data_IF_755822248002
#
_entry.id   IF_755822248002
#
_cell.length_a   1.000
_cell.length_b   1.000
_cell.length_c   1.000
_cell.angle_alpha   90.00
_cell.angle_beta   90.00
_cell.angle_gamma   90.00
#
_symmetry.space_group_name_H-M   'P 1'
#
loop_
_entity.id
_entity.type
_entity.pdbx_description
1 polymer ?
#
# COMPACT_ATOMS: atom_id res chain seq x y z
N UNK A 1 -29.55 12.09 11.04
CA UNK A 1 -30.71 11.09 11.04
C UNK A 1 -30.28 9.59 11.22
N UNK A 2 -30.56 8.89 11.66
CA UNK A 2 -30.77 7.62 11.95
C UNK A 2 -31.09 6.93 11.59
N UNK A 3 -31.26 5.95 10.50
CA UNK A 3 -31.90 5.14 10.07
C UNK A 3 -32.89 3.97 10.84
N UNK A 4 -34.11 3.54 11.04
CA UNK A 4 -34.49 2.62 12.17
C UNK A 4 -33.99 1.40 11.47
N UNK A 5 -34.31 0.94 12.37
CA UNK A 5 -33.79 -0.69 12.29
C UNK A 5 -34.84 -1.71 11.94
N UNK A 6 -34.70 -1.68 10.51
CA UNK A 6 -35.78 -2.61 9.95
C UNK A 6 -36.19 -1.84 8.25
N UNK A 7 -35.86 -1.30 7.79
CA UNK A 7 -36.00 -0.45 6.56
C UNK A 7 -34.72 -1.38 5.65
N UNK A 8 -35.11 -2.71 4.42
CA UNK A 8 -33.97 -2.97 3.47
C UNK A 8 -33.16 -1.99 2.81
N UNK A 9 -31.66 -1.81 2.80
CA UNK A 9 -31.29 -0.34 1.82
C UNK A 9 -31.79 -0.43 0.35
N UNK A 10 -32.35 0.59 -0.15
CA UNK A 10 -32.57 0.49 -1.59
C UNK A 10 -31.77 0.93 -2.26
N UNK A 11 -30.74 -0.16 -2.73
CA UNK A 11 -29.88 0.93 -3.98
C UNK A 11 -30.06 0.47 -5.25
N UNK A 12 -29.67 1.80 -6.23
CA UNK A 12 -30.79 2.16 -7.38
C UNK A 12 -29.38 0.75 -8.23
N UNK A 13 -30.09 0.50 -9.33
CA UNK A 13 -28.86 -0.18 -10.35
C UNK A 13 -27.79 0.59 -10.81
N UNK A 14 -27.87 2.00 -11.01
CA UNK A 14 -26.34 2.61 -11.23
C UNK A 14 -25.88 2.78 -10.13
N UNK A 15 -26.44 2.36 -8.55
CA UNK A 15 -25.37 2.82 -7.17
C UNK A 15 -24.17 1.20 -7.59
N UNK A 16 -25.24 0.18 -7.76
CA UNK A 16 -24.47 -1.09 -7.99
C UNK A 16 -23.30 -1.21 -8.62
N UNK A 17 -23.56 -0.75 -10.09
CA UNK A 17 -22.60 -0.45 -11.33
C UNK A 17 -21.77 0.58 -10.82
N UNK A 18 -21.84 1.20 -10.03
CA UNK A 18 -20.69 2.35 -9.69
C UNK A 18 -19.75 1.49 -8.86
N UNK A 19 -20.35 0.57 -8.03
CA UNK A 19 -19.41 -0.30 -6.90
C UNK A 19 -18.87 -1.54 -8.10
N UNK A 20 -19.63 -2.29 -8.90
CA UNK A 20 -19.42 -3.48 -8.97
C UNK A 20 -18.21 -3.08 -10.43
N UNK A 21 -18.37 -1.90 -11.65
CA UNK A 21 -17.25 -1.39 -12.67
C UNK A 21 -15.92 -1.90 -12.18
N UNK A 22 -16.11 -0.23 -11.29
CA UNK A 22 -14.50 -0.15 -11.63
C UNK A 22 -13.72 -1.10 -10.28
N UNK A 23 -14.83 -1.55 -9.52
CA UNK A 23 -13.84 -2.57 -8.43
C UNK A 23 -13.29 -3.82 -9.67
N UNK A 24 -14.29 -4.40 -10.42
CA UNK A 24 -13.82 -4.91 -11.79
C UNK A 24 -12.76 -4.90 -12.36
N UNK A 25 -12.45 -3.61 -12.58
CA UNK A 25 -11.39 -3.38 -13.61
C UNK A 25 -9.81 -3.04 -12.73
N UNK A 26 -10.16 -3.08 -11.39
CA UNK A 26 -8.93 -3.06 -10.37
C UNK A 26 -8.78 -4.24 -10.09
N UNK A 27 -9.79 -5.43 -9.88
CA UNK A 27 -9.43 -6.77 -9.68
C UNK A 27 -8.84 -7.70 -10.90
N UNK A 28 -9.19 -7.21 -11.87
CA UNK A 28 -8.89 -8.00 -13.12
C UNK A 28 -7.45 -7.00 -13.53
N UNK A 29 -7.27 -6.09 -13.25
CA UNK A 29 -6.14 -5.62 -13.58
C UNK A 29 -4.87 -6.07 -12.86
N UNK A 30 -5.12 -6.20 -12.10
CA UNK A 30 -3.96 -7.11 -10.71
C UNK A 30 -4.04 -8.56 -10.63
N UNK A 31 -5.52 -9.06 -11.04
CA UNK A 31 -5.10 -10.49 -10.68
C UNK A 31 -5.30 -11.51 -11.90
N UNK A 32 -6.46 -11.20 -13.41
CA UNK A 32 -6.29 -11.90 -14.69
C UNK A 32 -4.97 -12.10 -15.32
N UNK A 33 -4.54 -13.46 -15.44
CA UNK A 33 -3.17 -13.58 -16.19
C UNK A 33 -3.68 -13.62 -17.57
N UNK A 34 -3.13 -12.91 -18.37
CA UNK A 34 -2.90 -12.80 -19.97
C UNK A 34 -1.65 -13.51 -19.98
N UNK A 35 -1.52 -14.81 -20.50
CA UNK A 35 -0.86 -15.64 -21.67
C UNK A 35 -0.06 -14.29 -22.90
N UNK A 36 1.53 -14.46 -22.89
CA UNK A 36 2.43 -13.88 -23.34
C UNK A 36 3.20 -14.89 -23.66
N UNK A 37 3.94 -14.73 -25.05
CA UNK A 37 4.17 -16.25 -25.32
C UNK A 37 5.21 -16.78 -24.69
N UNK A 38 5.98 -16.46 -23.99
CA UNK A 38 6.70 -16.95 -22.69
C UNK A 38 6.52 -16.69 -21.27
N UNK A 39 5.72 -15.89 -21.14
CA UNK A 39 5.69 -15.88 -19.93
C UNK A 39 3.71 -15.33 -19.65
N UNK A 40 3.67 -15.67 -18.27
CA UNK A 40 2.10 -14.99 -17.97
C UNK A 40 2.36 -14.11 -17.40
N UNK A 41 1.67 -12.43 -17.69
CA UNK A 41 1.17 -11.63 -17.00
C UNK A 41 0.45 -10.80 -17.07
N UNK A 42 -0.34 -9.65 -15.93
CA UNK A 42 -1.25 -8.81 -15.64
C UNK A 42 -1.48 -7.87 -16.57
N UNK A 43 -2.49 -7.33 -16.64
CA UNK A 43 -2.43 -6.59 -17.32
C UNK A 43 -1.67 -4.71 -16.53
N UNK A 44 -1.19 -5.00 -14.84
CA UNK A 44 -0.82 -3.96 -14.31
C UNK A 44 0.82 -4.15 -14.63
N UNK A 45 1.00 -5.29 -15.19
CA UNK A 45 2.42 -5.85 -15.82
C UNK A 45 2.64 -5.50 -16.63
N UNK A 46 1.72 -5.54 -17.91
CA UNK A 46 1.78 -4.74 -19.46
C UNK A 46 1.84 -3.53 -19.46
N UNK A 47 1.05 -2.89 -18.08
CA UNK A 47 0.86 -1.37 -18.44
C UNK A 47 2.45 -1.01 -18.01
N UNK A 48 3.22 -1.79 -16.89
CA UNK A 48 4.20 -1.08 -16.60
C UNK A 48 5.33 -1.47 -17.51
N UNK A 49 5.37 -2.45 -18.27
CA UNK A 49 6.20 -2.97 -19.55
C UNK A 49 6.43 -1.55 -20.54
N UNK A 50 5.09 -1.24 -20.69
CA UNK A 50 4.15 0.00 -21.83
C UNK A 50 4.84 1.09 -21.37
N UNK A 51 4.75 1.23 -19.91
CA UNK A 51 5.56 2.94 -18.91
C UNK A 51 6.92 2.56 -19.59
N UNK A 52 7.35 1.62 -18.89
CA UNK A 52 8.99 1.44 -19.33
C UNK A 52 9.69 1.57 -20.42
N UNK A 53 9.10 0.85 -21.03
CA UNK A 53 9.34 1.51 -23.24
C UNK A 53 8.92 2.68 -23.64
N UNK A 54 7.70 3.62 -23.24
CA UNK A 54 7.45 4.73 -23.17
C UNK A 54 8.45 5.60 -22.83
N UNK A 55 8.81 5.67 -21.21
CA UNK A 55 9.89 6.38 -21.26
C UNK A 55 11.48 5.99 -21.19
N UNK A 56 11.30 4.95 -21.57
CA UNK A 56 12.93 4.41 -22.05
C UNK A 56 14.35 5.25 -21.26
N UNK A 57 15.11 5.76 -21.61
CA UNK A 57 16.71 6.48 -21.25
C UNK A 57 15.70 7.58 -20.61
N UNK A 58 14.86 8.17 -20.76
CA UNK A 58 14.64 9.16 -19.81
C UNK A 58 14.20 8.76 -18.21
N UNK A 59 14.18 7.69 -17.82
CA UNK A 59 13.75 6.96 -16.60
C UNK A 59 14.55 7.20 -15.42
N UNK A 60 16.00 7.03 -15.87
CA UNK A 60 16.89 7.36 -14.95
C UNK A 60 16.86 8.72 -14.36
N UNK A 61 17.13 9.96 -15.44
CA UNK A 61 17.16 11.29 -15.20
C UNK A 61 15.77 11.54 -14.33
N UNK A 62 14.47 11.21 -14.85
CA UNK A 62 13.00 11.79 -14.38
C UNK A 62 12.73 10.86 -13.22
N UNK A 63 13.52 9.83 -12.35
CA UNK A 63 13.58 9.18 -11.07
C UNK A 63 14.40 9.69 -10.15
N UNK A 64 15.74 10.49 -10.50
CA UNK A 64 16.70 11.10 -10.13
C UNK A 64 15.80 12.60 -9.62
N UNK A 65 15.21 13.44 -10.72
CA UNK A 65 14.66 14.36 -10.61
C UNK A 65 13.51 14.16 -9.34
N UNK A 66 12.30 13.33 -9.35
CA UNK A 66 11.59 13.19 -8.38
C UNK A 66 12.26 13.09 -7.06
N UNK A 67 13.12 12.39 -6.94
CA UNK A 67 13.92 12.04 -5.58
C UNK A 67 14.61 13.52 -4.84
N UNK A 68 15.06 14.31 -5.73
CA UNK A 68 15.65 15.40 -5.78
C UNK A 68 14.49 16.43 -4.87
N UNK A 69 13.15 16.60 -6.14
CA UNK A 69 12.34 17.20 -5.68
C UNK A 69 11.60 16.90 -4.41
N UNK A 70 11.51 16.14 -4.40
CA UNK A 70 10.84 15.32 -3.04
C UNK A 70 11.46 15.97 -1.90
N UNK A 71 13.00 15.37 -1.90
CA UNK A 71 13.75 15.49 -0.56
C UNK A 71 14.22 17.41 -0.28
N UNK A 72 14.24 17.96 -1.23
CA UNK A 72 14.21 19.55 -1.23
C UNK A 72 13.02 20.16 -0.88
N UNK A 73 11.76 19.49 -1.19
CA UNK A 73 10.63 19.93 -0.84
C UNK A 73 10.57 19.67 0.84
N UNK A 74 10.73 18.28 1.48
CA UNK A 74 10.90 17.91 2.69
C UNK A 74 11.84 18.77 3.47
N UNK A 75 13.18 19.30 3.14
CA UNK A 75 13.73 20.14 3.95
C UNK A 75 12.95 21.32 3.84
N UNK A 76 12.66 22.15 2.57
CA UNK A 76 11.99 23.20 2.69
C UNK A 76 10.63 22.94 4.16
N UNK A 77 10.10 22.14 4.09
CA UNK A 77 8.79 21.65 4.43
C UNK A 77 9.04 21.50 6.18
N UNK A 78 10.17 20.93 6.85
CA UNK A 78 10.78 20.86 7.76
C UNK A 78 11.58 21.87 8.80
N UNK A 79 12.12 22.76 7.53
CA UNK A 79 12.63 24.02 7.94
C UNK A 79 11.93 25.33 7.94
N UNK A 80 11.08 25.33 7.30
CA UNK A 80 10.35 26.91 7.05
C UNK A 80 8.68 26.81 7.74
N UNK A 81 8.48 25.07 7.93
CA UNK A 81 6.49 24.64 8.26
C UNK A 81 5.47 25.62 8.13
N UNK A 82 5.83 25.73 6.44
CA UNK A 82 4.87 26.68 5.90
C UNK A 82 3.16 26.53 6.27
N UNK A 83 2.47 27.15 6.57
CA UNK A 83 1.21 26.89 7.17
C UNK A 83 0.35 25.86 5.77
N UNK A 84 0.34 25.91 4.21
CA UNK A 84 -0.18 25.10 3.50
C UNK A 84 0.43 23.96 3.92
N UNK A 85 1.88 23.62 4.48
CA UNK A 85 2.00 22.00 4.59
C UNK A 85 1.41 21.59 6.33
N UNK A 86 1.50 22.24 6.78
CA UNK A 86 1.20 22.18 8.03
C UNK A 86 -0.33 22.02 8.63
N UNK A 87 -0.80 22.82 7.77
CA UNK A 87 -2.45 22.32 7.89
C UNK A 87 -3.15 21.55 6.82
N UNK A 88 -2.19 21.23 6.34
CA UNK A 88 -3.06 19.95 5.21
C UNK A 88 -2.46 18.40 5.75
N UNK A 89 -3.21 17.90 6.41
CA UNK A 89 -2.79 16.62 6.83
C UNK A 89 -2.19 15.46 5.85
N UNK A 90 -2.42 15.38 4.34
CA UNK A 90 -1.80 14.32 3.97
C UNK A 90 -0.32 15.20 3.52
N UNK A 91 -0.11 16.48 3.27
CA UNK A 91 1.21 16.88 2.87
C UNK A 91 2.13 17.08 4.04
N UNK A 92 1.51 17.24 5.37
CA UNK A 92 2.13 17.15 6.81
C UNK A 92 2.82 16.07 7.15
N UNK A 93 1.96 14.86 6.70
CA UNK A 93 2.12 13.67 6.65
C UNK A 93 3.47 13.04 6.07
N UNK A 94 3.49 13.72 4.43
CA UNK A 94 4.36 12.88 3.71
C UNK A 94 5.55 13.50 3.85
N UNK A 95 5.78 14.99 4.35
CA UNK A 95 7.06 16.24 4.19
C UNK A 95 7.05 16.27 5.48
N UNK A 96 6.42 16.06 6.59
CA UNK A 96 7.11 16.36 7.73
C UNK A 96 7.33 15.53 9.55
N UNK A 97 8.83 14.81 8.62
CA UNK A 97 8.82 13.64 9.16
C UNK A 97 10.41 13.77 10.20
N UNK A 98 10.16 12.13 10.74
CA UNK A 98 11.72 12.61 11.73
C UNK A 98 12.52 12.19 10.99
N UNK A 99 13.90 13.18 12.27
CA UNK A 99 15.25 13.45 11.29
C UNK A 99 15.87 12.56 10.82
N UNK A 100 15.67 10.93 11.00
CA UNK A 100 16.37 10.16 10.89
C UNK A 100 15.76 9.91 9.35
N UNK A 101 13.94 10.23 8.76
CA UNK A 101 13.65 9.72 7.28
C UNK A 101 14.06 11.15 6.57
N UNK A 102 14.26 12.17 7.37
CA UNK A 102 14.94 13.59 6.54
C UNK A 102 16.45 13.54 6.22
N UNK A 103 16.91 13.02 6.97
CA UNK A 103 19.08 12.26 6.53
C UNK A 103 18.75 11.36 5.83
N UNK A 104 17.91 10.07 5.01
CA UNK A 104 17.28 9.12 4.71
C UNK A 104 17.43 9.90 3.27
N UNK A 105 16.19 10.75 3.27
CA UNK A 105 16.06 11.52 1.83
C UNK A 105 17.12 12.30 1.31
N UNK A 106 17.73 13.39 2.07
CA UNK A 106 18.44 13.93 1.61
C UNK A 106 19.88 12.65 1.14
N UNK A 107 20.10 11.77 2.13
CA UNK A 107 21.07 10.92 1.27
C UNK A 107 20.93 10.34 0.19
N UNK A 108 19.56 10.08 -0.52
CA UNK A 108 18.70 9.97 -1.77
C UNK A 108 19.58 10.54 -2.61
N UNK A 109 18.94 12.14 -2.30
CA UNK A 109 18.90 12.89 -3.28
C UNK A 109 20.27 13.13 -3.36
N UNK A 110 21.31 13.11 -2.45
CA UNK A 110 23.11 13.38 -2.66
C UNK A 110 23.34 12.23 -3.46
N UNK A 111 23.28 11.11 -3.53
CA UNK A 111 23.42 9.53 -4.01
C UNK A 111 23.29 9.54 -5.31
N UNK A 112 22.02 9.51 -5.43
CA UNK A 112 21.65 10.18 -6.92
C UNK A 112 21.91 10.65 -7.86
N UNK A 113 22.22 11.89 -8.17
CA UNK A 113 23.18 13.06 -8.61
C UNK A 113 24.64 12.20 -8.87
N UNK A 114 24.83 11.45 -7.98
CA UNK A 114 26.60 11.15 -7.76
C UNK A 114 26.70 9.84 -8.77
N UNK A 115 25.85 9.03 -8.30
CA UNK A 115 25.47 7.83 -9.00
C UNK A 115 25.27 7.84 -10.71
N UNK A 116 24.63 9.07 -11.16
CA UNK A 116 23.75 9.27 -12.11
C UNK A 116 24.74 9.99 -13.07
N UNK A 117 25.74 11.37 -12.39
CA UNK A 117 26.75 11.83 -13.51
C UNK A 117 28.19 11.37 -13.04
N UNK A 118 28.17 9.97 -12.47
CA UNK A 118 29.38 9.17 -11.84
C UNK A 118 30.40 10.21 -11.44
N UNK A 119 30.15 11.32 -10.24
CA UNK A 119 30.90 12.07 -9.78
C UNK A 119 31.05 11.49 -8.32
N UNK A 120 33.01 11.29 -8.14
CA UNK A 120 33.33 10.58 -6.91
C UNK A 120 33.84 9.31 -6.83
N UNK A 121 33.83 8.94 -5.83
CA UNK A 121 34.38 7.06 -5.54
C UNK A 121 33.76 6.62 -6.39
N UNK A 122 33.93 5.54 -7.06
CA UNK A 122 33.35 4.41 -8.01
C UNK A 122 32.86 3.62 -7.00
N UNK A 123 33.38 3.64 -5.94
CA UNK A 123 32.29 2.66 -4.85
C UNK A 123 30.94 3.23 -4.58
N UNK A 124 30.86 4.70 -5.00
CA UNK A 124 29.43 4.81 -4.91
C UNK A 124 28.88 4.87 -6.23
N UNK A 125 29.43 5.30 -7.22
CA UNK A 125 28.26 4.87 -8.28
C UNK A 125 28.57 3.97 -9.27
N UNK A 126 29.22 3.19 -8.94
CA UNK A 126 29.41 1.24 -9.56
C UNK A 126 28.28 0.76 -9.61
N UNK A 127 27.73 0.19 -10.61
CA UNK A 127 26.68 -0.91 -10.61
C UNK A 127 26.73 -1.96 -9.36
N UNK A 128 27.94 -2.34 -8.85
CA UNK A 128 27.64 -3.43 -8.19
C UNK A 128 27.27 -2.60 -6.43
N UNK A 129 27.35 -1.53 -6.50
CA UNK A 129 27.05 -0.43 -5.70
C UNK A 129 25.99 0.34 -5.47
N UNK A 130 25.56 2.12 -5.43
CA UNK A 130 24.81 3.06 -5.69
C UNK A 130 24.40 3.13 -7.18
N UNK A 131 25.07 2.05 -8.10
CA UNK A 131 24.44 2.12 -9.62
C UNK A 131 23.07 1.34 -9.82
N UNK A 132 23.39 0.30 -9.14
CA UNK A 132 22.00 -0.76 -9.14
C UNK A 132 20.61 -0.33 -8.25
N UNK A 133 20.72 0.46 -7.28
CA UNK A 133 19.49 1.14 -6.57
C UNK A 133 19.17 2.49 -7.48
N UNK A 134 20.14 3.33 -7.97
CA UNK A 134 19.95 4.48 -8.25
C UNK A 134 19.17 4.37 -9.90
N UNK A 135 20.06 3.45 -11.25
CA UNK A 135 19.97 3.65 -12.17
C UNK A 135 18.90 2.39 -12.92
N UNK A 136 19.16 1.22 -11.77
CA UNK A 136 18.18 0.36 -11.99
C UNK A 136 16.58 0.10 -11.46
N UNK A 137 17.03 -0.26 -10.39
CA UNK A 137 15.49 -0.14 -9.05
C UNK A 137 14.86 1.52 -9.18
N UNK A 138 15.28 2.61 -8.72
CA UNK A 138 14.69 3.77 -8.56
C UNK A 138 13.59 4.00 -9.90
N UNK A 139 14.44 3.83 -10.95
CA UNK A 139 14.11 4.37 -12.35
C UNK A 139 12.79 2.99 -12.89
N UNK A 140 12.64 2.21 -12.22
CA UNK A 140 11.18 0.59 -12.80
C UNK A 140 10.73 1.25 -11.47
N UNK A 141 10.95 1.79 -10.45
CA UNK A 141 10.13 1.88 -9.42
C UNK A 141 8.89 3.08 -9.56
N UNK A 142 9.28 3.91 -10.55
CA UNK A 142 8.97 5.14 -10.72
C UNK A 142 7.85 4.58 -11.95
N UNK A 143 7.69 3.58 -12.80
CA UNK A 143 6.99 3.41 -13.39
C UNK A 143 6.15 2.57 -12.87
N UNK A 144 6.34 1.51 -12.19
CA UNK A 144 5.21 0.57 -11.26
C UNK A 144 4.23 1.58 -10.45
N UNK A 145 4.92 2.67 -9.87
CA UNK A 145 4.75 3.92 -8.76
C UNK A 145 3.17 4.75 -9.29
N UNK A 146 3.83 5.01 -11.03
CA UNK A 146 2.43 5.73 -11.70
C UNK A 146 1.27 4.96 -12.23
N UNK A 147 1.77 3.40 -12.61
CA UNK A 147 0.56 2.45 -13.27
C UNK A 147 -0.07 2.44 -11.76
N UNK A 148 0.65 1.98 -10.49
CA UNK A 148 0.32 1.84 -9.30
C UNK A 148 -1.24 2.69 -8.58
N UNK A 149 -0.93 4.13 -8.83
CA UNK A 149 -1.37 4.88 -8.33
C UNK A 149 -2.43 4.99 -8.91
N UNK A 150 -2.44 4.86 -10.14
CA UNK A 150 -3.45 4.53 -11.40
C UNK A 150 -4.78 3.78 -10.72
N UNK A 151 -4.26 3.03 -10.53
CA UNK A 151 -5.27 1.11 -10.42
C UNK A 151 -5.58 1.29 -8.68
N UNK A 152 -4.73 1.56 -8.14
CA UNK A 152 -5.46 1.65 -6.51
C UNK A 152 -6.49 2.36 -5.70
N UNK A 153 -7.13 3.45 -6.64
CA UNK A 153 -8.46 3.71 -6.44
C UNK A 153 -9.75 3.04 -6.53
N UNK A 154 -9.26 2.12 -7.88
CA UNK A 154 -10.28 1.48 -8.08
C UNK A 154 -10.36 0.05 -7.16
N UNK A 155 -9.58 -0.06 -6.79
CA UNK A 155 -9.58 -1.21 -5.66
C UNK A 155 -9.99 -0.22 -4.15
N UNK A 156 -9.72 0.51 -3.84
CA UNK A 156 -10.17 1.01 -2.70
C UNK A 156 -11.16 2.06 -2.35
N UNK A 157 -11.56 2.53 -2.93
CA UNK A 157 -12.55 3.74 -3.04
C UNK A 157 -13.80 3.40 -3.56
N UNK A 158 -14.00 2.18 -4.43
CA UNK A 158 -15.59 1.96 -5.36
C UNK A 158 -15.80 0.29 -4.24
N UNK A 159 -15.58 0.21 -2.75
CA UNK A 159 -15.85 -0.59 -2.34
C UNK A 159 -15.42 -2.04 -2.15
N UNK A 160 -14.65 -2.52 -2.95
CA UNK A 160 -13.97 -3.91 -3.45
C UNK A 160 -13.39 -4.07 -1.77
N UNK A 161 -12.87 -3.46 -1.14
CA UNK A 161 -12.05 -4.03 0.11
C UNK A 161 -13.12 -3.84 1.06
N UNK A 162 -14.14 -3.25 1.32
CA UNK A 162 -15.23 -3.62 2.10
C UNK A 162 -16.20 -4.50 1.65
N UNK A 163 -16.02 -4.85 0.47
CA UNK A 163 -17.22 -6.11 0.11
C UNK A 163 -16.04 -7.78 0.49
N UNK A 164 -14.92 -7.40 0.04
CA UNK A 164 -13.85 -8.61 0.84
C UNK A 164 -13.79 -8.94 2.32
N UNK A 165 -13.20 -7.93 2.54
CA UNK A 165 -13.11 -7.61 3.85
C UNK A 165 -14.22 -7.94 4.39
N UNK A 166 -15.43 -7.47 4.47
CA UNK A 166 -16.77 -7.89 4.76
C UNK A 166 -16.90 -9.88 5.14
N UNK A 167 -16.79 -10.20 3.84
CA UNK A 167 -16.75 -11.38 3.13
C UNK A 167 -15.35 -12.24 4.37
N UNK A 168 -14.95 -11.52 4.34
CA UNK A 168 -13.74 -12.65 5.15
C UNK A 168 -13.56 -12.26 7.11
N UNK A 169 -14.52 -11.22 7.01
CA UNK A 169 -14.77 -11.44 8.69
C UNK A 169 -15.00 -13.16 9.53
N UNK A 170 -15.89 -14.00 9.11
CA UNK A 170 -16.16 -15.21 9.58
C UNK A 170 -14.39 -16.30 10.07
N UNK A 171 -13.59 -15.89 8.66
CA UNK A 171 -12.59 -16.24 8.85
C UNK A 171 -11.72 -16.03 9.91
N UNK A 172 -11.54 -14.38 9.63
CA UNK A 172 -10.53 -13.96 10.77
C UNK A 172 -10.42 -14.55 12.26
N UNK A 173 -11.42 -14.23 13.33
CA UNK A 173 -11.18 -14.77 14.37
C UNK A 173 -10.99 -16.77 14.58
N UNK A 174 -11.52 -17.54 13.64
CA UNK A 174 -10.45 -18.73 13.67
C UNK A 174 -9.35 -18.49 13.47
N UNK A 175 -9.27 -17.85 12.15
CA UNK A 175 -8.27 -18.46 11.61
C UNK A 175 -6.75 -17.64 12.46
N UNK A 176 -7.01 -16.25 12.05
CA UNK A 176 -5.57 -15.36 12.80
C UNK A 176 -6.06 -14.36 14.22
N UNK A 177 -6.84 -15.42 15.31
CA UNK A 177 -7.13 -14.75 16.03
C UNK A 177 -7.45 -13.30 16.62
N UNK A 178 -7.77 -12.90 14.91
CA UNK A 178 -8.63 -11.30 14.74
C UNK A 178 -9.65 -10.78 14.69
N UNK A 179 -10.07 -9.60 15.06
CA UNK A 179 -11.49 -8.73 15.26
C UNK A 179 -12.12 -9.63 13.97
N UNK A 180 -13.37 -9.28 13.50
CA UNK A 180 -13.88 -9.78 11.78
C UNK A 180 -13.39 -8.02 11.49
N UNK A 181 -13.61 -6.82 12.05
CA UNK A 181 -13.48 -5.66 11.28
C UNK A 181 -11.82 -5.72 10.96
N UNK A 182 -10.80 -6.49 11.46
CA UNK A 182 -8.85 -6.23 11.01
C UNK A 182 -9.15 -6.54 9.90
N UNK A 183 -10.19 -7.73 9.10
CA UNK A 183 -10.68 -7.89 7.39
C UNK A 183 -10.01 -6.61 6.85
N UNK A 184 -11.06 -5.86 7.09
CA UNK A 184 -11.17 -4.74 6.03
C UNK A 184 -9.99 -3.72 6.20
N UNK A 185 -9.02 -3.49 7.52
CA UNK A 185 -8.05 -3.13 7.79
C UNK A 185 -6.63 -4.15 7.07
N UNK A 186 -6.69 -5.15 7.44
CA UNK A 186 -5.18 -6.21 6.55
C UNK A 186 -5.90 -5.99 4.96
N UNK A 187 -7.06 -5.86 4.33
CA UNK A 187 -7.39 -5.66 2.77
C UNK A 187 -6.77 -4.32 2.64
N UNK A 188 -6.90 -3.38 2.59
CA UNK A 188 -6.29 -1.95 3.17
C UNK A 188 -4.72 -2.04 3.06
N UNK A 189 -4.10 -2.92 3.57
CA UNK A 189 -3.09 -2.84 3.95
C UNK A 189 -2.36 -3.31 2.87
N UNK A 190 -2.80 -4.56 2.42
CA UNK A 190 -2.50 -5.33 1.09
C UNK A 190 -2.33 -4.43 -0.16
N UNK A 191 -3.38 -3.71 -0.28
CA UNK A 191 -3.38 -3.05 -1.99
C UNK A 191 -2.81 -1.60 -1.89
N UNK A 192 -2.67 -0.55 -0.52
CA UNK A 192 -2.68 0.80 -0.33
C UNK A 192 -0.81 0.58 0.20
N UNK A 193 -0.75 0.39 1.06
CA UNK A 193 0.86 0.30 1.62
C UNK A 193 0.61 -0.37 3.13
N UNK A 194 1.68 -0.84 3.18
CA UNK A 194 1.73 -1.79 4.97
C UNK A 194 1.56 -0.49 5.55
N UNK A 195 2.47 0.72 5.38
CA UNK A 195 2.65 1.63 6.34
C UNK A 195 0.94 2.62 6.68
N UNK A 196 -0.38 2.50 5.50
CA UNK A 196 -1.20 2.94 5.91
C UNK A 196 -1.77 2.00 6.53
N UNK A 197 -2.14 0.82 6.77
CA UNK A 197 -2.28 0.25 7.33
C UNK A 197 -1.72 -0.32 8.79
N UNK A 198 -0.90 0.23 9.24
CA UNK A 198 -0.04 0.61 10.97
C UNK A 198 -1.10 1.77 10.90
N UNK A 199 -1.24 2.99 10.31
CA UNK A 199 -1.77 4.17 10.78
C UNK A 199 -3.08 3.76 11.27
N UNK A 200 -4.20 2.95 10.08
CA UNK A 200 -5.62 2.61 10.96
C UNK A 200 -5.45 1.77 11.68
N UNK A 201 -4.64 1.09 12.09
CA UNK A 201 -4.22 0.20 13.11
C UNK A 201 -4.28 0.86 14.33
N UNK A 202 -3.30 1.67 14.23
CA UNK A 202 -2.84 2.56 15.38
C UNK A 202 -3.79 3.50 15.74
N UNK A 203 -4.62 3.88 14.86
CA UNK A 203 -5.88 4.91 15.06
C UNK A 203 -7.12 4.10 15.97
N UNK A 204 -7.02 2.55 15.46
CA UNK A 204 -8.31 2.26 15.64
C UNK A 204 -8.04 1.19 17.27
N UNK A 205 -6.49 1.33 17.26
CA UNK A 205 -6.12 1.11 19.14
C UNK A 205 -6.22 1.58 19.32
N UNK A 206 -5.29 3.38 19.28
CA UNK A 206 -6.30 4.07 20.24
C UNK A 206 -7.43 4.57 20.87
N UNK A 207 -8.64 4.33 19.89
CA UNK A 207 -9.95 4.42 20.03
C UNK A 207 -10.60 3.25 20.59
N UNK A 208 -9.56 2.22 21.11
CA UNK A 208 -10.36 1.03 21.91
C UNK A 208 -10.52 0.29 21.61
N UNK A 209 -10.79 -0.26 19.69
CA UNK A 209 -11.23 -0.84 19.05
C UNK A 209 -10.25 -2.15 18.64
N UNK A 210 -9.19 -1.81 18.63
CA UNK A 210 -8.31 -2.95 19.20
C UNK A 210 -7.25 -3.50 20.53
N UNK A 211 -7.38 -4.41 20.82
CA UNK A 211 -6.23 -4.87 22.35
C UNK A 211 -5.07 -4.46 21.97
N UNK A 212 -3.77 -4.50 22.81
CA UNK A 212 -2.40 -4.23 21.97
C UNK A 212 -1.72 -5.47 21.49
N UNK A 213 -2.82 -7.00 21.76
CA UNK A 213 -2.84 -8.04 21.43
C UNK A 213 -2.90 -7.72 19.96
N UNK A 214 -3.83 -7.86 18.96
CA UNK A 214 -4.14 -7.46 18.28
C UNK A 214 -3.81 -6.51 17.09
N UNK A 215 -3.72 -5.38 17.54
CA UNK A 215 -2.56 -4.03 16.93
C UNK A 215 -1.35 -4.73 16.30
N UNK A 216 -0.95 -5.60 17.73
CA UNK A 216 0.30 -5.55 17.28
C UNK A 216 0.60 -6.87 16.24
N UNK A 217 -0.41 -7.96 16.55
CA UNK A 217 -0.73 -9.16 15.03
C UNK A 217 -0.87 -8.26 13.82
N UNK A 218 -1.79 -7.17 13.96
CA UNK A 218 -1.83 -6.78 12.54
C UNK A 218 -1.01 -6.13 11.67
N UNK A 219 -0.68 -5.47 12.39
CA UNK A 219 1.18 -3.97 12.29
C UNK A 219 2.36 -5.16 11.68
N UNK A 220 2.02 -6.65 12.66
CA UNK A 220 3.54 -7.37 12.30
C UNK A 220 3.12 -8.38 10.87
N UNK A 221 1.69 -9.04 11.45
CA UNK A 221 1.57 -10.21 10.47
C UNK A 221 1.04 -9.75 8.97
N UNK A 222 0.07 -9.06 9.38
CA UNK A 222 -0.46 -8.43 8.13
C UNK A 222 -0.24 -6.62 7.24
N UNK A 223 0.51 -6.19 7.61
CA UNK A 223 1.90 -5.41 7.10
C UNK A 223 2.59 -6.43 5.60
N UNK A 224 1.72 -6.84 4.88
CA UNK A 224 2.19 -7.84 3.59
C UNK A 224 2.74 -6.60 2.35
N UNK A 225 3.87 -7.42 1.76
CA UNK A 225 3.98 -6.62 0.84
C UNK A 225 3.59 -6.40 -0.34
N UNK A 226 2.81 -5.74 -1.44
CA UNK A 226 2.15 -5.71 -2.46
C UNK A 226 2.56 -6.62 -3.63
N UNK A 227 1.15 -6.03 -4.28
CA UNK A 227 1.36 -7.21 -5.83
C UNK A 227 2.23 -6.70 -6.32
N UNK A 228 1.98 -5.28 -6.53
CA UNK A 228 3.14 -4.52 -8.13
C UNK A 228 4.40 -4.32 -7.29
N UNK A 229 4.70 -4.68 -6.04
CA UNK A 229 6.00 -4.53 -5.78
C UNK A 229 6.77 -6.13 -6.21
N UNK A 230 6.30 -6.91 -5.38
CA UNK A 230 6.12 -8.20 -5.96
C UNK A 230 6.77 -8.77 -7.48
N UNK A 231 5.51 -7.89 -8.25
CA UNK A 231 6.28 -8.31 -10.05
C UNK A 231 7.90 -7.19 -9.91
N UNK A 232 7.80 -6.17 -9.71
CA UNK A 232 8.92 -5.67 -9.96
C UNK A 232 10.01 -6.50 -9.59
N UNK A 233 10.03 -6.75 -8.55
CA UNK A 233 11.36 -7.52 -7.28
C UNK A 233 11.47 -9.12 -8.65
N UNK A 234 10.68 -9.03 -8.68
CA UNK A 234 10.29 -10.87 -9.92
C UNK A 234 11.06 -10.19 -11.43
N UNK A 235 10.77 -9.19 -11.86
CA UNK A 235 11.50 -8.61 -13.27
C UNK A 235 13.02 -7.90 -12.92
N UNK A 236 13.30 -7.33 -12.16
CA UNK A 236 14.47 -7.23 -10.83
C UNK A 236 15.58 -8.28 -11.08
N UNK A 237 15.38 -9.56 -10.24
CA UNK A 237 15.76 -10.60 -10.67
C UNK A 237 15.60 -11.60 -12.10
N UNK A 238 15.16 -11.26 -13.46
CA UNK A 238 15.02 -11.73 -14.22
C UNK A 238 14.09 -12.96 -13.79
N UNK A 239 13.52 -13.08 -13.26
CA UNK A 239 12.16 -14.25 -13.16
C UNK A 239 10.69 -13.58 -13.41
N UNK A 240 10.38 -13.00 -14.57
CA UNK A 240 8.95 -12.23 -14.36
C UNK A 240 8.05 -13.73 -14.87
N UNK A 241 8.68 -14.36 -15.50
CA UNK A 241 7.98 -15.73 -15.82
C UNK A 241 7.39 -16.45 -15.08
N UNK A 242 8.18 -16.58 -13.56
CA UNK A 242 7.79 -17.04 -12.71
C UNK A 242 6.77 -16.34 -11.66
N UNK A 243 6.44 -14.83 -12.47
CA UNK A 243 5.55 -14.19 -11.55
C UNK A 243 4.43 -14.56 -10.66
N UNK A 244 3.59 -15.19 -11.41
CA UNK A 244 2.70 -16.12 -10.43
C UNK A 244 3.29 -17.00 -9.32
N UNK A 245 4.00 -17.70 -9.76
CA UNK A 245 4.56 -18.83 -8.89
C UNK A 245 5.11 -17.80 -7.42
N UNK A 246 6.23 -17.22 -7.74
CA UNK A 246 6.23 -15.87 -6.58
C UNK A 246 5.31 -14.89 -6.09
N UNK A 247 4.34 -14.73 -6.82
CA UNK A 247 3.14 -14.61 -6.02
C UNK A 247 2.40 -15.20 -5.02
N UNK A 248 2.53 -16.21 -5.64
CA UNK A 248 1.77 -17.77 -4.74
C UNK A 248 2.75 -18.17 -3.62
N UNK A 249 3.83 -17.83 -3.62
CA UNK A 249 4.43 -18.27 -2.82
C UNK A 249 4.96 -17.58 -1.54
N UNK A 250 5.18 -16.07 -1.94
CA UNK A 250 5.08 -14.95 -1.02
C UNK A 250 3.52 -14.78 -0.28
N UNK A 251 2.51 -15.65 -0.85
CA UNK A 251 1.65 -15.32 0.25
C UNK A 251 1.01 -16.63 0.61
N UNK A 252 1.44 -17.52 0.01
CA UNK A 252 1.52 -18.77 0.79
C UNK A 252 2.47 -18.63 2.34
N UNK A 253 3.62 -18.21 2.10
CA UNK A 253 4.39 -18.25 3.29
C UNK A 253 3.97 -16.97 4.33
N UNK A 254 3.09 -16.08 3.70
CA UNK A 254 2.74 -14.94 4.50
C UNK A 254 1.40 -15.42 5.26
N UNK A 255 0.68 -16.25 4.64
CA UNK A 255 -0.50 -16.98 5.37
C UNK A 255 -0.80 -17.54 6.47
N UNK A 256 0.79 -18.75 5.87
CA UNK A 256 0.81 -19.48 7.16
C UNK A 256 1.96 -18.92 8.34
N UNK A 257 2.68 -17.53 8.13
CA UNK A 257 3.16 -17.19 9.11
C UNK A 257 2.15 -16.35 9.88
N UNK A 258 1.14 -15.96 9.13
CA UNK A 258 -0.19 -15.20 10.17
C UNK A 258 -0.97 -16.18 10.73
N UNK A 259 -0.85 -17.43 10.71
CA UNK A 259 -1.21 -18.45 11.45
C UNK A 259 -0.60 -18.70 12.45
N UNK A 260 0.84 -19.17 12.50
CA UNK A 260 1.72 -19.42 13.47
C UNK A 260 1.79 -18.14 14.63
N UNK A 261 2.44 -16.94 13.91
CA UNK A 261 2.74 -15.82 14.80
C UNK A 261 1.80 -15.83 15.74
N UNK A 262 0.64 -15.22 15.93
CA UNK A 262 -0.42 -14.64 16.80
C UNK A 262 -0.02 -15.85 18.15
N UNK A 263 0.22 -16.91 17.61
CA UNK A 263 0.24 -18.29 18.75
C UNK A 263 2.11 -18.62 18.98
N UNK A 264 2.69 -18.05 18.70
CA UNK A 264 4.04 -18.07 19.39
C UNK A 264 4.38 -16.87 20.20
N UNK A 265 5.80 -16.68 21.07
CA UNK A 265 6.09 -15.51 21.47
C UNK A 265 6.92 -15.12 20.51
N UNK A 266 6.76 -13.26 20.58
CA UNK A 266 6.72 -12.66 21.77
C UNK A 266 4.71 -12.17 21.37
N UNK A 267 4.47 -12.56 20.53
CA UNK A 267 3.21 -11.99 20.28
C UNK A 267 1.91 -12.53 20.63
N UNK A 268 2.29 -13.83 21.02
CA UNK A 268 1.48 -14.56 22.20
C UNK A 268 1.10 -13.82 23.79
N UNK A 269 2.49 -13.44 24.48
CA UNK A 269 2.42 -12.89 25.73
C UNK A 269 2.04 -11.80 25.93
N UNK A 270 1.64 -10.67 24.46
CA UNK A 270 1.10 -9.30 24.76
C UNK A 270 -0.49 -9.14 25.13
N UNK A 271 -0.51 -9.24 25.99
CA UNK A 271 -1.91 -8.78 26.87
C UNK A 271 -2.99 -8.39 26.05
N UNK A 272 -4.30 -8.88 26.29
CA UNK A 272 -5.66 -8.26 25.52
C UNK A 272 -6.24 -7.14 26.33
N UNK A 273 -5.09 -5.88 26.43
CA UNK A 273 -5.63 -4.70 27.27
C UNK A 273 -6.07 -3.46 25.90
N UNK A 274 -7.29 -3.16 26.27
CA UNK A 274 -7.42 -2.21 25.25
C UNK A 274 -7.10 -0.26 26.08
N UNK A 275 -7.14 0.77 25.25
CA UNK A 275 -6.55 1.63 25.23
C UNK A 275 -7.98 2.50 25.48
N UNK A 276 -8.19 3.55 26.42
CA UNK A 276 -9.68 4.57 26.38
C UNK A 276 -10.74 3.56 27.03
N UNK A 277 -11.61 4.87 26.94
CA UNK A 277 -13.02 4.26 27.01
C UNK A 277 -14.24 3.79 26.09
N UNK A 278 -13.39 2.93 25.16
CA UNK A 278 -13.86 2.22 23.67
C UNK A 278 -15.03 1.44 24.22
N UNK A 279 -16.42 1.96 23.73
CA UNK A 279 -17.05 0.34 23.71
C UNK A 279 -16.57 -0.85 23.01
N UNK A 280 -16.63 -1.98 24.09
CA UNK A 280 -16.16 -2.86 23.85
C UNK A 280 -17.17 -3.66 22.87
N UNK A 281 -18.70 -3.05 22.85
CA UNK A 281 -19.45 -3.87 22.16
C UNK A 281 -20.16 -3.30 20.88
N UNK A 282 -19.28 -2.54 19.99
CA UNK A 282 -20.01 -2.62 18.34
C UNK A 282 -19.48 -4.18 18.39
N UNK A 283 -21.25 -5.14 18.50
CA UNK A 283 -21.05 -6.45 17.78
C UNK A 283 -20.51 -7.13 16.92
N UNK A 284 -19.49 -7.35 16.46
CA UNK A 284 -19.00 -7.80 15.22
C UNK A 284 -19.98 -8.36 14.17
N UNK A 285 -21.09 -8.38 14.81
CA UNK A 285 -22.34 -8.90 13.86
C UNK A 285 -22.88 -8.28 12.79
N UNK A 286 -22.95 -9.14 11.74
CA UNK A 286 -23.61 -8.95 10.33
C UNK A 286 -25.01 -7.82 11.48
N UNK A 287 -26.05 -6.82 10.69
CA UNK A 287 -26.72 -5.97 11.34
C UNK A 287 -28.35 -7.33 11.23
N UNK A 288 -29.42 -7.73 13.00
CA UNK A 288 -29.98 -8.33 12.45
C UNK A 288 -31.39 -8.00 11.18
N UNK A 289 -31.19 -9.04 10.39
CA UNK A 289 -31.67 -9.01 9.13
C UNK A 289 -30.92 -8.92 8.02
N UNK A 290 -29.59 -8.90 7.82
CA UNK A 290 -28.52 -9.27 7.30
C UNK A 290 -27.94 -10.65 6.67
N UNK A 291 -27.59 -10.96 5.52
CA UNK A 291 -27.12 -12.35 4.73
C UNK A 291 -25.94 -11.15 5.77
N UNK A 292 -25.01 -12.79 5.48
CA UNK A 292 -23.09 -11.51 5.77
C UNK A 292 -23.06 -11.12 4.09
N UNK A 293 -23.29 -11.91 2.62
CA UNK A 293 -23.76 -11.56 1.55
C UNK A 293 -24.44 -9.90 1.05
N UNK A 294 -25.13 -9.78 1.78
CA UNK A 294 -26.09 -8.48 1.57
C UNK A 294 -25.52 -7.54 2.44
N UNK A 295 -24.86 -7.67 3.81
CA UNK A 295 -24.04 -6.73 4.10
C UNK A 295 -23.19 -6.25 3.61
N UNK A 296 -22.22 -7.17 3.00
CA UNK A 296 -21.11 -6.70 1.98
C UNK A 296 -21.25 -6.16 1.12
N UNK A 297 -22.30 -6.73 0.33
CA UNK A 297 -23.37 -5.86 -0.67
C UNK A 297 -23.17 -4.46 -0.64
N UNK A 298 -23.91 -4.14 0.80
CA UNK A 298 -24.74 -2.73 1.24
C UNK A 298 -23.82 -1.85 1.35
N UNK A 299 -22.35 -2.62 2.34
CA UNK A 299 -21.16 -1.75 2.82
C UNK A 299 -20.62 -1.32 1.97
N UNK A 300 -20.41 -2.20 0.30
CA UNK A 300 -19.56 -1.55 -0.32
C UNK A 300 -19.95 -0.59 -1.18
N UNK A 301 -21.30 -0.70 -2.35
CA UNK A 301 -22.06 0.22 -2.66
C UNK A 301 -22.18 1.11 -1.72
N UNK A 302 -22.39 1.56 -0.62
CA UNK A 302 -22.54 2.44 0.25
C UNK A 302 -21.18 2.93 0.26
N UNK A 303 -19.93 2.61 0.42
CA UNK A 303 -18.68 3.34 0.00
C UNK A 303 -18.62 4.02 -1.69
N UNK A 304 -19.08 3.59 -2.73
CA UNK A 304 -18.68 3.29 -3.80
C UNK A 304 -19.51 4.63 -4.04
N UNK A 305 -21.05 4.38 -3.50
CA UNK A 305 -22.08 5.91 -3.95
C UNK A 305 -21.36 7.44 -3.77
N UNK A 306 -20.56 7.14 -2.62
CA UNK A 306 -20.01 9.04 -2.03
C UNK A 306 -18.55 8.96 -2.88
N UNK A 307 -18.51 8.35 -3.58
CA UNK A 307 -17.28 8.40 -4.83
C UNK A 307 -17.61 8.68 -6.00
N UNK A 308 -16.35 9.95 -6.35
CA UNK A 308 -16.27 10.31 -7.03
C UNK A 308 -15.15 10.76 -8.57
N UNK A 309 -15.08 11.01 -9.89
CA UNK A 309 -13.98 11.30 -10.40
C UNK A 309 -12.65 12.53 -9.75
N UNK A 310 -13.42 13.07 -8.83
CA UNK A 310 -12.47 13.82 -8.37
C UNK A 310 -11.71 13.16 -7.19
N UNK A 311 -12.38 12.26 -6.41
CA UNK A 311 -11.75 11.49 -5.27
C UNK A 311 -10.89 10.41 -6.18
N UNK A 312 -11.27 9.68 -7.37
CA UNK A 312 -10.06 8.76 -7.94
C UNK A 312 -9.08 9.82 -8.01
N UNK A 313 -8.79 11.10 -8.72
CA UNK A 313 -7.37 12.07 -9.13
C UNK A 313 -7.11 12.52 -7.78
N UNK A 314 -7.57 12.87 -6.87
CA UNK A 314 -7.02 12.62 -5.67
C UNK A 314 -6.17 11.82 -4.83
N UNK A 315 -7.13 10.74 -4.79
CA UNK A 315 -6.21 9.49 -4.15
C UNK A 315 -5.42 9.16 -5.65
N UNK A 316 -5.23 9.05 -6.71
CA UNK A 316 -4.20 9.12 -7.42
C UNK A 316 -2.91 9.70 -7.23
N UNK A 317 -2.88 11.16 -6.95
CA UNK A 317 -2.07 12.06 -6.93
C UNK A 317 -1.67 11.75 -5.77
N UNK A 318 -2.25 11.85 -4.05
CA UNK A 318 -1.62 11.58 -3.14
C UNK A 318 -0.75 10.06 -2.74
N UNK A 319 -1.20 8.61 -3.55
CA UNK A 319 -0.96 7.74 -3.73
C UNK A 319 0.74 7.66 -4.61
N UNK A 320 0.59 8.28 -5.79
CA UNK A 320 1.48 8.63 -6.38
C UNK A 320 2.62 9.54 -5.47
N UNK A 321 2.43 10.67 -5.41
CA UNK A 321 3.31 11.52 -4.34
C UNK A 321 3.87 10.95 -3.17
N UNK A 322 2.74 9.96 -2.57
CA UNK A 322 3.48 9.12 -1.44
C UNK A 322 4.12 8.45 -1.77
N UNK A 323 4.30 7.45 -2.50
CA UNK A 323 5.11 6.49 -2.62
C UNK A 323 6.61 7.31 -3.60
N UNK A 324 6.36 8.14 -4.17
CA UNK A 324 7.49 8.60 -4.22
C UNK A 324 8.39 8.87 -3.48
N UNK A 325 7.78 10.46 -2.66
CA UNK A 325 8.88 11.12 -1.67
C UNK A 325 9.15 9.96 -0.32
N UNK A 326 8.14 9.16 -0.19
CA UNK A 326 8.46 8.22 0.67
C UNK A 326 9.35 6.91 0.63
N UNK A 327 9.32 6.40 -0.83
CA UNK A 327 10.32 4.90 -0.69
C UNK A 327 11.35 5.33 -1.82
N UNK A 328 10.98 6.08 -2.74
CA UNK A 328 12.35 6.27 -3.76
C UNK A 328 13.26 6.98 -3.12
N UNK A 329 13.86 7.59 -2.61
CA UNK A 329 15.02 8.25 -1.55
C UNK A 329 15.42 7.42 -0.92
N UNK A 330 14.47 6.28 -0.19
CA UNK A 330 15.08 5.44 0.95
C UNK A 330 15.51 4.28 -0.08
N UNK A 331 15.01 4.04 -0.69
CA UNK A 331 15.55 3.01 -2.11
C UNK A 331 16.94 3.13 -2.71
N UNK A 332 17.48 4.68 -2.87
CA UNK A 332 18.12 5.12 -3.34
C UNK A 332 19.72 4.90 -2.11
N UNK A 333 19.09 5.57 -1.13
CA UNK A 333 19.92 6.05 0.10
C UNK A 333 20.33 5.01 0.75
N UNK A 334 19.61 3.58 1.30
CA UNK A 334 19.77 2.36 1.79
C UNK A 334 20.28 1.40 1.26
N UNK A 335 19.79 1.27 -0.04
CA UNK A 335 20.36 0.47 -1.23
C UNK A 335 21.40 0.92 -1.65
N UNK A 336 22.38 2.02 -1.64
CA UNK A 336 23.72 1.99 -1.81
C UNK A 336 24.58 1.71 -0.43
N UNK A 337 23.87 2.61 0.57
CA UNK A 337 24.63 1.97 2.23
C UNK A 337 24.42 0.64 2.28
N UNK A 338 23.70 -0.24 2.06
CA UNK A 338 24.43 -1.52 2.30
C UNK A 338 25.00 -2.53 1.25
N UNK A 339 24.90 -1.66 -0.28
CA UNK A 339 25.84 -2.59 -1.10
C UNK A 339 27.18 -2.29 -0.70
N UNK A 340 27.40 -0.88 -0.57
CA UNK A 340 29.10 -0.62 0.07
C UNK A 340 29.30 -0.97 1.05
N UNK A 341 28.47 -1.75 2.01
CA UNK A 341 29.22 -2.60 3.20
C UNK A 341 29.14 -3.47 2.86
N UNK A 342 28.38 -4.29 1.89
CA UNK A 342 28.27 -5.87 1.91
C UNK A 342 29.64 -6.24 1.49
#
# INVERSE_FOLDING_TARGET
MANEPGTRPSYTRKDFHKFLIPSLIGAVAFLFPIPQEHTINTPLGIAIDLGKSLLGDYLPILAMLFVCAGALFTLYAVAAKPRFVTEHEFLNEIFIVSPFWVGSRLLGAVFYPLIYFKIGPEIIWSMDNGGTPGMILAPALLVVFIVLAFIVPFLTDFGLMEYIGTMARPLFRPIFTLPGRAAVDCMASWVGSSSVGVVITTKMHNEGYYSDREAAIISTCFSVISIAYIYLMADFVGLPHMYFQILLSVYLVTFVLALIMPRIWPLRSIPDTYSGTGNQDLSEDIPKGFTLKEWAVHTAVEKARHQGPRTVINTCLRTFASLIVTTMPLVVSWGTVVLIIA
#
